data_IF_443758316120
#
_entry.id   IF_443758316120
#
_cell.length_a   1.000
_cell.length_b   1.000
_cell.length_c   1.000
_cell.angle_alpha   90.00
_cell.angle_beta   90.00
_cell.angle_gamma   90.00
#
_symmetry.space_group_name_H-M   'P 1'
#
loop_
_entity.id
_entity.type
_entity.pdbx_description
1 polymer ?
#
# COMPACT_ATOMS: atom_id res chain seq x y z
N UNK A 1 -3.02 -4.50 36.71
CA UNK A 1 -4.05 -5.40 35.55
C UNK A 1 -3.49 -5.83 34.17
N UNK A 2 -3.83 -6.94 34.14
CA UNK A 2 -3.12 -7.28 32.70
C UNK A 2 -3.99 -6.88 32.29
N UNK A 3 -3.22 -6.57 30.56
CA UNK A 3 -4.58 -6.30 29.17
C UNK A 3 -5.06 -7.86 28.97
N UNK A 4 -6.59 -7.54 28.76
CA UNK A 4 -7.15 -8.59 28.15
C UNK A 4 -6.55 -9.25 26.93
N UNK A 5 -5.99 -9.91 25.95
CA UNK A 5 -5.08 -9.89 24.93
C UNK A 5 -5.72 -10.87 23.79
N UNK A 6 -6.62 -11.13 23.17
CA UNK A 6 -6.93 -12.26 21.98
C UNK A 6 -6.08 -12.64 21.37
N UNK A 7 -5.22 -13.53 21.02
CA UNK A 7 -4.32 -14.05 20.34
C UNK A 7 -5.13 -15.25 19.40
N UNK A 8 -4.81 -14.58 18.11
CA UNK A 8 -4.92 -15.63 17.22
C UNK A 8 -3.86 -16.23 15.94
N UNK A 9 -3.58 -17.73 16.52
CA UNK A 9 -2.46 -18.11 15.87
C UNK A 9 -2.40 -18.13 14.44
N UNK A 10 -1.39 -17.89 13.83
CA UNK A 10 -0.87 -17.99 12.29
C UNK A 10 -1.13 -19.36 11.67
N UNK A 11 -1.27 -19.96 10.56
CA UNK A 11 -1.91 -21.15 10.17
C UNK A 11 -1.07 -22.18 10.27
N UNK A 12 0.46 -22.08 10.26
CA UNK A 12 1.59 -22.84 10.48
C UNK A 12 2.88 -22.27 11.41
N UNK A 13 3.81 -22.49 11.07
CA UNK A 13 4.96 -22.54 12.05
C UNK A 13 5.48 -21.27 12.09
N UNK A 14 5.08 -20.97 10.89
CA UNK A 14 5.53 -19.02 10.81
C UNK A 14 4.63 -18.05 10.47
N UNK A 15 5.24 -16.60 10.67
CA UNK A 15 4.33 -15.72 10.57
C UNK A 15 3.55 -15.51 9.37
N UNK A 16 2.12 -14.80 9.39
CA UNK A 16 1.52 -14.81 8.14
C UNK A 16 1.79 -14.44 6.92
N UNK A 17 3.04 -13.54 6.94
CA UNK A 17 3.49 -13.11 5.76
C UNK A 17 4.39 -14.37 5.25
N UNK A 18 4.73 -15.14 5.81
CA UNK A 18 5.49 -16.78 5.12
C UNK A 18 4.78 -16.96 3.85
N UNK A 19 3.04 -16.76 4.49
CA UNK A 19 2.48 -17.86 3.48
C UNK A 19 1.85 -16.51 2.41
N UNK A 20 2.45 -15.67 2.43
CA UNK A 20 1.67 -14.23 1.23
C UNK A 20 1.39 -14.73 0.05
N UNK A 21 2.13 -15.92 -0.53
CA UNK A 21 2.21 -16.49 -2.09
C UNK A 21 0.99 -17.03 -1.88
N UNK A 22 0.63 -17.65 -1.09
CA UNK A 22 -1.14 -18.65 -0.76
C UNK A 22 -1.78 -17.80 -0.79
N UNK A 23 -2.15 -16.23 -0.46
CA UNK A 23 -3.13 -15.00 -0.36
C UNK A 23 -3.02 -14.36 -1.77
N UNK A 24 -1.76 -13.90 -1.87
CA UNK A 24 -1.81 -12.75 -3.31
C UNK A 24 -1.49 -13.42 -4.01
N UNK A 25 -1.77 -13.33 -5.05
CA UNK A 25 -0.85 -13.78 -6.50
C UNK A 25 0.43 -13.03 -6.72
N UNK A 26 1.39 -13.97 -6.84
CA UNK A 26 2.86 -13.20 -6.98
C UNK A 26 3.49 -12.51 -8.10
N UNK A 27 2.70 -12.61 -9.22
CA UNK A 27 2.41 -11.61 -10.34
C UNK A 27 2.18 -10.27 -10.18
N UNK A 28 0.72 -10.35 -9.67
CA UNK A 28 0.35 -8.78 -9.06
C UNK A 28 1.12 -8.02 -8.03
N UNK A 29 1.89 -9.15 -7.11
CA UNK A 29 2.49 -8.25 -6.38
C UNK A 29 3.59 -7.88 -6.65
N UNK A 30 4.22 -8.47 -7.48
CA UNK A 30 5.26 -7.97 -8.48
C UNK A 30 5.11 -6.67 -9.45
N UNK A 31 4.22 -6.68 -10.34
CA UNK A 31 3.34 -5.62 -11.10
C UNK A 31 3.32 -4.11 -10.05
N UNK A 32 2.55 -4.42 -8.73
CA UNK A 32 2.52 -3.59 -8.07
C UNK A 32 3.46 -2.78 -7.43
N UNK A 33 4.59 -4.12 -7.00
CA UNK A 33 5.85 -3.21 -6.87
C UNK A 33 6.43 -2.25 -7.61
N UNK A 34 6.46 -2.80 -8.81
CA UNK A 34 7.19 -1.37 -10.09
C UNK A 34 6.22 -0.30 -9.75
N UNK A 35 5.12 -0.20 -9.96
CA UNK A 35 4.33 0.46 -9.48
C UNK A 35 4.49 1.39 -8.60
N UNK A 36 4.52 1.00 -7.35
CA UNK A 36 4.67 1.69 -5.70
C UNK A 36 6.25 1.95 -6.04
N UNK A 37 7.33 1.48 -6.50
CA UNK A 37 8.78 2.02 -6.61
C UNK A 37 8.42 3.24 -7.48
N UNK A 38 8.29 3.02 -8.70
CA UNK A 38 8.11 4.32 -9.62
C UNK A 38 7.28 5.73 -9.31
N UNK A 39 6.28 5.07 -8.53
CA UNK A 39 5.59 6.44 -7.97
C UNK A 39 6.48 7.03 -6.66
N UNK A 40 6.57 6.02 -5.69
CA UNK A 40 7.77 6.52 -5.19
C UNK A 40 8.94 7.65 -5.48
N UNK A 41 9.40 7.79 -6.36
CA UNK A 41 10.30 8.52 -6.92
C UNK A 41 10.04 9.46 -8.13
N UNK A 42 8.81 9.18 -8.14
CA UNK A 42 8.06 10.30 -9.11
C UNK A 42 8.52 11.69 -8.78
N UNK A 43 8.84 12.82 -9.48
CA UNK A 43 8.90 14.00 -8.67
C UNK A 43 7.53 14.63 -9.14
N UNK A 44 6.85 13.96 -9.63
CA UNK A 44 5.31 14.54 -9.77
C UNK A 44 4.08 14.00 -9.32
N UNK A 45 3.17 14.85 -8.10
CA UNK A 45 1.70 14.57 -7.96
C UNK A 45 1.17 13.83 -8.75
N UNK A 46 1.32 14.74 -9.92
CA UNK A 46 0.00 14.04 -11.00
C UNK A 46 0.21 12.33 -11.25
N UNK A 47 1.83 12.12 -11.70
CA UNK A 47 1.84 11.24 -12.45
C UNK A 47 1.96 10.20 -11.15
N UNK A 48 2.38 10.11 -9.84
CA UNK A 48 2.34 9.54 -8.55
C UNK A 48 1.14 9.25 -8.47
N UNK A 49 -0.25 9.86 -8.48
CA UNK A 49 -1.22 9.61 -8.40
C UNK A 49 -1.97 8.69 -9.82
N UNK A 50 -1.74 8.92 -10.88
CA UNK A 50 -1.53 8.62 -12.27
C UNK A 50 -1.34 6.76 -11.92
N UNK A 51 0.02 6.59 -11.59
CA UNK A 51 0.82 5.41 -11.18
C UNK A 51 -0.19 4.38 -10.37
N UNK A 52 -0.63 5.07 -8.75
CA UNK A 52 -1.16 4.35 -7.77
C UNK A 52 -2.42 4.10 -8.37
N UNK A 53 -3.50 5.11 -9.10
CA UNK A 53 -4.40 4.64 -9.65
C UNK A 53 -4.47 3.16 -10.35
N UNK A 54 -3.55 3.17 -11.33
CA UNK A 54 -3.45 1.93 -12.44
C UNK A 54 -3.47 0.62 -11.65
N UNK A 55 -2.92 0.75 -10.12
CA UNK A 55 -3.04 -0.77 -9.00
C UNK A 55 -3.95 -0.51 -8.29
N UNK A 56 -5.18 0.20 -8.41
CA UNK A 56 -6.45 0.25 -7.81
C UNK A 56 -6.36 1.00 -6.77
N UNK A 57 -5.86 1.87 -6.36
CA UNK A 57 -5.78 2.85 -5.35
C UNK A 57 -6.79 3.80 -5.70
N UNK A 58 -7.74 3.90 -4.79
CA UNK A 58 -8.64 4.93 -5.20
C UNK A 58 -7.95 6.38 -4.38
N UNK A 59 -8.30 7.11 -5.92
CA UNK A 59 -7.31 9.13 -5.39
C UNK A 59 -8.41 9.54 -5.90
N UNK A 60 -8.93 10.58 -4.96
CA UNK A 60 -9.63 11.53 -5.23
C UNK A 60 -9.05 13.26 -6.06
N UNK A 61 -9.75 14.18 -6.18
CA UNK A 61 -9.16 15.35 -6.93
C UNK A 61 -7.92 16.13 -6.00
N UNK A 62 -7.28 16.82 -6.92
CA UNK A 62 -6.36 17.61 -5.89
C UNK A 62 -5.10 17.05 -5.07
N UNK A 63 -5.17 15.88 -4.80
CA UNK A 63 -4.43 15.02 -4.08
C UNK A 63 -2.78 15.08 -4.11
N UNK A 64 -2.20 15.51 -3.09
CA UNK A 64 -0.90 15.89 -3.01
C UNK A 64 0.00 14.62 -2.09
N UNK A 65 0.56 13.59 -2.90
CA UNK A 65 1.46 12.20 -2.69
C UNK A 65 3.03 12.75 -2.57
N UNK A 66 3.45 13.25 -1.34
CA UNK A 66 4.96 13.27 -1.31
C UNK A 66 6.50 12.27 -1.92
N UNK A 67 7.22 12.85 -2.15
CA UNK A 67 8.21 12.04 -2.19
C UNK A 67 8.38 10.76 -1.58
N UNK A 68 8.98 9.57 -1.45
CA UNK A 68 9.32 8.94 -1.18
C UNK A 68 7.92 8.15 -0.22
N UNK A 69 6.57 8.47 -0.37
CA UNK A 69 5.54 7.85 0.43
C UNK A 69 5.46 5.79 -0.69
N UNK A 70 5.44 5.17 0.43
CA UNK A 70 5.17 4.12 0.05
C UNK A 70 3.73 3.41 0.34
N UNK A 71 3.15 2.57 -0.61
CA UNK A 71 1.69 2.28 -0.77
C UNK A 71 2.12 0.54 -0.48
N UNK A 72 0.77 0.17 0.10
CA UNK A 72 0.80 -2.05 -0.30
C UNK A 72 0.87 -2.23 -1.26
N UNK A 73 1.78 -3.09 -1.68
CA UNK A 73 2.24 -3.66 -2.96
C UNK A 73 1.01 -5.26 -3.04
N UNK A 74 0.46 -5.78 -1.80
CA UNK A 74 -0.61 -6.77 -1.46
C UNK A 74 -1.67 -6.78 -1.99
N UNK A 75 -2.26 -5.18 -1.30
CA UNK A 75 -3.71 -4.79 -1.59
C UNK A 75 -3.38 -3.41 -1.66
N UNK A 76 -3.01 -2.70 -2.87
CA UNK A 76 -2.83 -1.31 -3.03
C UNK A 76 -5.07 -1.15 -3.34
N UNK A 77 -5.58 -1.87 -3.74
CA UNK A 77 -6.95 -1.44 -3.90
C UNK A 77 -8.27 -1.44 -2.82
N UNK A 78 -7.64 -1.43 -1.62
CA UNK A 78 -8.23 -1.47 -0.24
C UNK A 78 -8.07 0.55 0.13
N UNK A 79 -7.14 1.37 -0.70
CA UNK A 79 -6.47 2.42 -0.48
C UNK A 79 -7.58 3.14 -0.91
N UNK A 80 -8.27 4.08 -0.07
CA UNK A 80 -9.03 5.52 -0.41
C UNK A 80 -8.42 6.63 -0.28
N UNK A 81 -8.43 7.40 -0.84
CA UNK A 81 -7.65 8.75 -0.39
C UNK A 81 -8.82 9.60 -1.12
N UNK A 82 -9.13 10.64 -0.05
CA UNK A 82 -10.25 11.83 -0.26
C UNK A 82 -9.53 12.68 -0.94
N UNK A 83 -10.52 13.46 -1.55
CA UNK A 83 -10.10 15.16 -2.04
C UNK A 83 -9.34 15.77 -1.32
N UNK A 84 -8.40 16.59 -2.02
CA UNK A 84 -7.52 18.06 -1.65
C UNK A 84 -7.10 17.22 -0.47
N UNK A 85 -6.44 15.95 -0.38
CA UNK A 85 -5.55 15.46 0.62
C UNK A 85 -3.76 15.59 0.33
N UNK A 86 -3.49 15.68 1.51
CA UNK A 86 -1.72 15.55 1.34
C UNK A 86 -1.38 14.51 2.13
N UNK A 87 -0.47 13.74 1.78
CA UNK A 87 0.37 12.66 2.46
C UNK A 87 1.68 13.31 2.62
N UNK A 88 2.53 13.34 3.55
CA UNK A 88 3.78 13.85 4.21
C UNK A 88 4.77 12.74 3.37
N UNK A 89 6.24 13.69 3.41
CA UNK A 89 7.24 12.80 2.97
C UNK A 89 7.40 11.36 3.61
N UNK A 90 7.79 10.56 2.84
CA UNK A 90 8.31 9.11 3.35
C UNK A 90 7.14 8.09 4.23
N UNK A 91 5.68 8.62 4.13
CA UNK A 91 4.65 8.10 4.98
C UNK A 91 4.70 6.54 4.26
N UNK A 92 4.03 5.70 4.72
CA UNK A 92 3.96 3.78 4.57
C UNK A 92 2.36 4.31 5.14
N UNK A 93 1.47 3.28 3.77
CA UNK A 93 0.55 3.08 4.07
C UNK A 93 0.50 2.01 3.81
N UNK A 94 -0.11 1.06 4.63
CA UNK A 94 -0.48 -1.10 4.86
C UNK A 94 -1.52 -1.05 4.81
N UNK A 95 -2.34 -2.29 4.61
CA UNK A 95 -3.98 -2.52 4.41
C UNK A 95 -4.06 -3.79 5.06
#
# INVERSE_FOLDING_TARGET
MGRKLEIYPSKGEHNSLWYWKEIFSPYRTIYNFFIVYAARFSPSFKLTNALLRSIGVKIGKNVSISLGVGVDIFRPDYIEIGDETIIGFNTVILT
#
